data_IF_084524471952
#
_entry.id   IF_084524471952
#
_cell.length_a   1.000
_cell.length_b   1.000
_cell.length_c   1.000
_cell.angle_alpha   90.00
_cell.angle_beta   90.00
_cell.angle_gamma   90.00
#
_symmetry.space_group_name_H-M   'P 1'
#
loop_
_entity.id
_entity.type
_entity.pdbx_description
1 polymer ?
#
# COMPACT_ATOMS: atom_id res chain seq x y z
N UNK A 1 30.26 8.40 -3.40
CA UNK A 1 28.75 8.79 -2.53
C UNK A 1 27.44 9.26 -3.00
N UNK A 2 26.90 8.40 -2.63
CA UNK A 2 25.07 8.63 -3.30
C UNK A 2 24.84 10.06 -2.91
N UNK A 3 24.31 10.82 -3.55
CA UNK A 3 23.32 11.60 -3.52
C UNK A 3 22.09 11.44 -3.12
N UNK A 4 21.04 12.69 -2.73
CA UNK A 4 19.87 12.09 -2.15
C UNK A 4 19.02 12.26 -3.73
N UNK A 5 19.12 13.40 -4.72
CA UNK A 5 18.78 13.38 -5.57
C UNK A 5 19.27 11.63 -7.06
N UNK A 6 20.51 11.14 -6.87
CA UNK A 6 21.00 9.94 -7.16
C UNK A 6 19.78 8.76 -6.01
N UNK A 7 19.96 8.79 -5.07
CA UNK A 7 18.80 7.79 -4.64
C UNK A 7 17.71 7.37 -5.13
N UNK A 8 16.88 8.72 -5.70
CA UNK A 8 15.60 8.99 -5.61
C UNK A 8 15.51 8.33 -7.36
N UNK A 9 16.20 8.91 -8.03
CA UNK A 9 16.32 8.29 -9.87
C UNK A 9 16.72 7.01 -9.94
N UNK A 10 17.46 6.48 -8.80
CA UNK A 10 17.84 4.81 -8.85
C UNK A 10 17.02 3.72 -8.59
N UNK A 11 15.63 4.74 -7.37
CA UNK A 11 14.68 4.07 -6.95
C UNK A 11 14.73 3.47 -5.74
N UNK A 12 15.71 3.86 -5.22
CA UNK A 12 16.69 3.46 -3.74
C UNK A 12 15.82 4.17 -2.51
N UNK A 13 14.50 5.22 -2.99
CA UNK A 13 13.69 6.62 -1.89
C UNK A 13 12.73 6.54 -3.01
N UNK A 14 11.57 6.60 -2.50
CA UNK A 14 10.70 7.00 -2.70
C UNK A 14 10.45 8.51 -3.06
N UNK A 15 10.99 9.37 -2.23
CA UNK A 15 10.95 10.90 -2.26
C UNK A 15 11.58 11.61 -1.77
N UNK A 16 12.17 12.63 -2.19
CA UNK A 16 13.05 13.61 -1.83
C UNK A 16 12.54 14.80 -1.39
N UNK A 17 12.60 15.34 0.15
CA UNK A 17 12.24 16.49 1.15
C UNK A 17 12.85 17.65 1.56
N UNK A 18 12.59 18.48 1.86
CA UNK A 18 13.90 19.43 2.23
C UNK A 18 13.89 18.58 3.52
N UNK A 19 14.88 18.93 4.63
CA UNK A 19 15.60 18.23 5.76
C UNK A 19 14.56 18.51 6.62
N UNK A 20 14.38 19.98 6.95
CA UNK A 20 13.39 20.61 8.15
C UNK A 20 11.76 19.47 8.10
N UNK A 21 11.70 19.06 6.73
CA UNK A 21 10.37 18.54 6.33
C UNK A 21 10.02 17.27 6.42
N UNK A 22 11.39 16.38 6.76
CA UNK A 22 11.06 14.71 7.00
C UNK A 22 10.53 14.81 7.66
N UNK A 23 10.45 14.31 9.09
CA UNK A 23 9.61 13.63 10.00
C UNK A 23 7.93 14.15 9.50
N UNK A 24 7.67 15.14 9.09
CA UNK A 24 6.34 15.51 8.90
C UNK A 24 6.19 14.81 7.63
N UNK A 25 6.24 15.34 6.53
CA UNK A 25 6.35 14.01 5.70
C UNK A 25 6.14 13.01 5.60
N UNK A 26 7.20 12.37 6.13
CA UNK A 26 6.98 10.92 6.81
C UNK A 26 5.76 10.53 7.53
N UNK A 27 5.39 11.18 8.67
CA UNK A 27 4.34 10.97 9.27
C UNK A 27 2.47 11.04 8.32
N UNK A 28 2.64 12.37 7.57
CA UNK A 28 1.75 12.56 6.35
C UNK A 28 1.69 11.11 5.71
N UNK A 29 2.74 10.25 5.04
CA UNK A 29 2.68 9.32 4.48
C UNK A 29 2.04 8.15 5.41
N UNK A 30 2.66 7.97 6.72
CA UNK A 30 1.74 6.36 7.44
C UNK A 30 1.02 6.89 7.79
N UNK A 31 0.24 8.06 8.26
CA UNK A 31 -1.00 8.42 8.21
C UNK A 31 -2.02 8.10 7.24
N UNK A 32 -1.76 8.59 6.44
CA UNK A 32 -2.53 8.00 4.86
C UNK A 32 -2.67 6.48 4.96
N UNK A 33 -1.36 5.58 5.39
CA UNK A 33 -1.24 4.41 5.28
C UNK A 33 -2.30 3.74 6.29
N UNK A 34 -1.79 4.23 7.35
CA UNK A 34 -2.90 3.87 8.32
C UNK A 34 -4.48 4.27 8.20
N UNK A 35 -5.19 5.00 7.46
CA UNK A 35 -6.34 5.06 7.04
C UNK A 35 -7.02 4.61 6.53
N UNK A 36 -6.07 3.28 5.40
CA UNK A 36 -6.59 1.76 4.89
C UNK A 36 -6.87 1.11 5.88
N UNK A 37 -7.46 0.32 5.06
CA UNK A 37 -8.04 -1.28 6.36
C UNK A 37 -6.76 -2.25 5.88
N UNK A 38 -6.10 -2.19 7.93
CA UNK A 38 -4.95 -3.09 7.78
C UNK A 38 -4.87 -4.07 7.06
N UNK A 39 -5.65 -5.50 6.99
CA UNK A 39 -5.67 -6.69 6.29
C UNK A 39 -5.13 -6.29 4.85
N UNK A 40 -5.57 -5.33 4.03
CA UNK A 40 -5.92 -5.17 3.14
C UNK A 40 -4.65 -4.72 2.60
N UNK A 41 -3.69 -3.48 3.53
CA UNK A 41 -2.39 -3.07 3.79
C UNK A 41 -1.34 -3.97 3.65
N UNK A 42 -1.61 -5.17 4.38
CA UNK A 42 -1.06 -5.94 4.78
C UNK A 42 -1.13 -7.33 3.76
N UNK A 43 -1.88 -7.55 2.93
CA UNK A 43 -1.96 -8.34 1.93
C UNK A 43 -1.10 -7.48 0.83
N UNK A 44 -1.50 -6.57 0.70
CA UNK A 44 -0.99 -5.27 -0.88
C UNK A 44 0.46 -5.50 -0.65
N UNK A 45 1.62 -5.00 0.96
CA UNK A 45 2.46 -5.77 1.01
C UNK A 45 3.28 -6.86 0.99
N UNK A 46 2.64 -7.93 0.82
CA UNK A 46 2.70 -9.15 0.86
C UNK A 46 2.65 -9.72 -0.62
N UNK A 47 1.85 -9.08 -1.43
CA UNK A 47 2.12 -9.43 -2.66
C UNK A 47 2.86 -9.26 -3.45
N UNK A 48 3.62 -7.41 -3.20
CA UNK A 48 4.83 -6.80 -3.67
C UNK A 48 5.97 -7.29 -3.37
N UNK A 49 5.90 -7.79 -2.20
CA UNK A 49 7.26 -8.72 -1.78
C UNK A 49 7.44 -9.67 -2.53
N UNK A 50 6.45 -10.75 -2.70
CA UNK A 50 6.15 -11.90 -3.53
C UNK A 50 6.69 -11.63 -4.69
N UNK A 51 6.54 -10.18 -5.31
CA UNK A 51 7.01 -10.57 -7.00
C UNK A 51 8.83 -10.13 -7.00
N UNK A 52 8.87 -10.67 -6.01
CA UNK A 52 10.74 -10.57 -5.93
C UNK A 52 11.34 -11.99 -5.54
N UNK A 53 10.62 -12.86 -5.52
CA UNK A 53 10.97 -14.19 -5.16
C UNK A 53 10.53 -15.15 -5.79
N UNK A 54 9.53 -14.97 -6.82
CA UNK A 54 9.17 -15.66 -7.90
C UNK A 54 9.04 -15.26 -9.29
N UNK A 55 8.62 -16.20 -10.52
CA UNK A 55 8.68 -15.48 -11.64
C UNK A 55 6.83 -14.74 -12.12
N UNK A 56 7.18 -13.97 -12.85
CA UNK A 56 6.00 -13.24 -12.88
C UNK A 56 4.41 -13.60 -13.07
N UNK A 57 4.63 -15.23 -13.72
CA UNK A 57 3.35 -15.76 -13.98
C UNK A 57 2.73 -16.06 -12.62
N UNK A 58 4.17 -16.75 -11.93
CA UNK A 58 3.60 -17.23 -10.50
C UNK A 58 3.35 -16.07 -9.37
N UNK A 59 3.19 -14.72 -9.45
CA UNK A 59 3.57 -13.51 -8.73
C UNK A 59 1.60 -12.91 -9.07
N UNK A 60 0.76 -13.26 -10.44
CA UNK A 60 0.37 -12.93 -10.97
C UNK A 60 -0.79 -14.05 -10.33
N UNK A 61 -0.48 -15.28 -10.17
CA UNK A 61 -1.59 -16.42 -9.63
C UNK A 61 -1.41 -15.86 -7.95
N UNK A 62 -0.38 -15.47 -7.69
CA UNK A 62 -0.44 -15.22 -6.15
C UNK A 62 -1.02 -14.20 -5.60
N UNK A 63 -0.91 -13.09 -6.51
CA UNK A 63 -1.69 -11.83 -6.30
C UNK A 63 -3.16 -12.08 -6.35
N UNK A 64 -3.70 -12.72 -7.65
CA UNK A 64 -5.30 -12.81 -8.06
C UNK A 64 -5.64 -13.84 -6.82
N UNK A 65 -5.01 -14.68 -6.10
CA UNK A 65 -6.08 -15.19 -5.04
C UNK A 65 -5.97 -14.57 -4.01
N UNK A 66 -4.86 -13.73 -3.45
CA UNK A 66 -5.45 -12.40 -2.19
C UNK A 66 -5.68 -11.84 -3.02
N UNK A 67 -6.15 -11.39 -3.90
CA UNK A 67 -7.18 -10.29 -4.28
C UNK A 67 -8.33 -11.20 -4.21
N UNK A 68 -9.12 -12.50 -4.36
CA UNK A 68 -10.04 -12.95 -4.47
C UNK A 68 -10.42 -13.15 -3.04
N UNK A 69 -9.21 -13.10 -1.48
CA UNK A 69 -9.59 -13.26 -0.68
C UNK A 69 -10.56 -12.23 0.11
N UNK A 70 -9.46 -11.28 -0.31
CA UNK A 70 -10.00 -10.00 0.12
C UNK A 70 -11.77 -9.26 0.24
N UNK A 71 -13.00 -10.53 -0.94
CA UNK A 71 -13.81 -10.58 -0.64
C UNK A 71 -14.69 -10.89 0.68
N UNK A 72 -13.43 -11.57 1.27
CA UNK A 72 -14.49 -12.22 2.53
C UNK A 72 -14.03 -11.07 3.41
N UNK A 73 -13.73 -9.75 3.20
CA UNK A 73 -13.71 -9.17 4.52
C UNK A 73 -14.95 -7.77 4.64
N UNK A 74 -14.82 -7.58 5.51
CA UNK A 74 -16.15 -6.35 5.47
C UNK A 74 -15.77 -4.93 5.22
N UNK A 75 -14.05 -5.08 5.20
CA UNK A 75 -13.69 -3.64 4.70
C UNK A 75 -13.58 -3.63 3.20
N UNK A 76 -13.68 -4.56 2.58
CA UNK A 76 -13.62 -4.77 1.21
C UNK A 76 -15.20 -3.93 0.63
N UNK A 77 -16.06 -4.61 1.20
CA UNK A 77 -17.27 -4.46 1.42
C UNK A 77 -17.82 -3.02 1.51
N UNK A 78 -17.34 -2.55 2.52
CA UNK A 78 -17.67 -0.97 3.08
C UNK A 78 -16.29 -0.37 1.85
N UNK A 79 -15.11 0.14 1.67
CA UNK A 79 -14.71 0.53 0.75
C UNK A 79 -15.29 0.54 -0.28
N UNK A 80 -15.91 -0.59 -1.05
CA UNK A 80 -16.41 -0.23 -2.39
C UNK A 80 -18.17 0.46 -2.23
N UNK A 81 -18.61 -0.31 -1.37
CA UNK A 81 -20.02 1.08 -0.63
C UNK A 81 -19.71 2.66 -0.43
N UNK A 82 -18.65 2.45 0.34
CA UNK A 82 -18.57 3.84 0.55
C UNK A 82 -18.21 4.40 -0.83
N UNK A 83 -17.58 4.14 -1.28
CA UNK A 83 -17.17 5.06 -2.88
C UNK A 83 -18.67 4.85 -3.90
N UNK A 84 -19.56 4.01 -3.79
CA UNK A 84 -20.22 4.18 -4.70
C UNK A 84 -21.25 5.12 -4.17
N UNK A 85 -21.28 5.47 -2.73
CA UNK A 85 -22.39 6.17 -1.73
C UNK A 85 -21.67 7.28 -1.75
N UNK A 86 -20.20 7.81 -2.33
CA UNK A 86 -19.48 9.30 -2.52
C UNK A 86 -19.05 9.69 -0.83
N UNK A 87 -19.15 8.14 0.04
CA UNK A 87 -18.70 9.03 0.97
C UNK A 87 -17.11 8.43 1.81
N UNK A 88 -16.54 9.10 2.87
CA UNK A 88 -15.72 8.35 3.44
C UNK A 88 -16.12 6.95 3.90
N UNK A 89 -14.75 5.79 3.91
CA UNK A 89 -14.83 4.65 4.16
C UNK A 89 -14.79 4.70 5.54
N UNK A 90 -15.48 3.84 6.46
CA UNK A 90 -15.39 3.11 7.86
C UNK A 90 -14.35 1.71 8.16
N UNK A 91 -13.17 1.77 7.95
CA UNK A 91 -12.50 0.67 8.41
C UNK A 91 -12.55 0.10 9.69
N UNK A 92 -13.00 -1.27 9.91
CA UNK A 92 -13.07 -2.24 10.70
C UNK A 92 -11.99 -2.89 11.25
N UNK A 93 -11.18 -3.27 10.10
CA UNK A 93 -9.71 -4.18 10.38
C UNK A 93 -10.03 -5.25 10.22
N UNK A 94 -11.08 -6.04 9.24
CA UNK A 94 -11.95 -7.41 9.49
C UNK A 94 -12.52 -7.71 8.03
#
# INVERSE_FOLDING_TARGET
MMDAAEAERSGLVSRVVPAGELVEEALKAAAKIAAFSLPSVMMAKEAVNRAFETTLAEGLRFERRLFHSLFALDDQKEGMAAFAEKRKPNFTNR
#
